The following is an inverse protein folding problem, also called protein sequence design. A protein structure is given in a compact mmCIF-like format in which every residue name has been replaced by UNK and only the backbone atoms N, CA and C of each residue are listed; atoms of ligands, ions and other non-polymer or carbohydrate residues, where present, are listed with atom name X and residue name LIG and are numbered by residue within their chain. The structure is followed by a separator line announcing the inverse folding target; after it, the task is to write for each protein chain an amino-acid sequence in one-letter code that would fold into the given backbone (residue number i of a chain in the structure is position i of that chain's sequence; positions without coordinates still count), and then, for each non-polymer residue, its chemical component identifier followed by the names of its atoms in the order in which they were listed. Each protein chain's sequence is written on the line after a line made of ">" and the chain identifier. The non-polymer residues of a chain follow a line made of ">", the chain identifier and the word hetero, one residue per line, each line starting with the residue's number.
data_IF_121941686680
#
_entry.id   IF_121941686680
#
_cell.length_a   1.000
_cell.length_b   1.000
_cell.length_c   1.000
_cell.angle_alpha   90.00
_cell.angle_beta   90.00
_cell.angle_gamma   90.00
#
_symmetry.space_group_name_H-M   'P 1'
#
loop_
_entity.id
_entity.type
_entity.pdbx_description
1 polymer ?
#
# COMPACT_ATOMS: atom_id res chain seq x y z
N UNK A 1 -8.09 6.50 -3.26
CA UNK A 1 -7.55 5.32 -3.54
C UNK A 1 -6.23 5.14 -3.73
N UNK A 2 -5.19 5.56 -4.94
CA UNK A 2 -3.84 5.77 -5.27
C UNK A 2 -3.14 5.94 -4.68
N UNK A 3 -2.87 7.44 -3.72
CA UNK A 3 -2.59 7.67 -2.90
C UNK A 3 -2.13 6.95 -1.68
N UNK A 4 -3.28 6.05 -1.13
CA UNK A 4 -3.52 4.93 -0.30
C UNK A 4 -2.34 4.38 -0.48
N UNK A 5 -2.78 3.93 -2.06
CA UNK A 5 -1.52 2.17 -2.42
C UNK A 5 -0.29 2.88 -2.26
N UNK A 6 0.11 3.93 -2.61
CA UNK A 6 1.80 4.58 -2.38
C UNK A 6 2.18 4.59 -0.96
N UNK A 7 1.19 5.07 -0.23
CA UNK A 7 1.31 5.14 1.21
C UNK A 7 1.04 3.65 2.01
N UNK A 8 0.90 3.16 1.43
CA UNK A 8 0.49 1.40 2.42
C UNK A 8 1.45 0.79 2.48
N UNK A 9 1.85 0.30 3.99
CA UNK A 9 2.87 0.04 5.32
C UNK A 9 3.33 -0.84 4.53
N UNK A 10 2.84 -2.33 3.51
CA UNK A 10 3.54 -2.94 2.68
C UNK A 10 3.95 -2.88 1.45
N UNK A 11 3.73 -1.79 0.72
CA UNK A 11 4.56 -1.30 0.17
C UNK A 11 6.21 -0.48 0.26
N UNK A 12 7.28 -1.34 0.11
CA UNK A 12 8.36 -1.16 0.47
C UNK A 12 8.97 -0.51 -0.06
N UNK A 13 8.74 -0.37 -1.75
CA UNK A 13 8.81 0.98 -2.70
C UNK A 13 7.49 1.28 -4.02
N UNK A 14 7.40 2.18 -4.47
CA UNK A 14 6.92 2.27 -5.47
C UNK A 14 6.68 3.45 -6.63
N UNK A 15 6.37 2.71 -7.60
CA UNK A 15 6.52 3.48 -9.27
C UNK A 15 5.36 4.24 -9.15
N UNK A 16 5.09 5.33 -9.66
CA UNK A 16 4.07 5.69 -10.15
C UNK A 16 3.77 5.85 -11.69
N UNK A 17 3.14 5.07 -12.31
CA UNK A 17 3.24 5.52 -14.17
C UNK A 17 1.91 6.05 -14.36
N UNK A 18 2.12 7.16 -15.27
CA UNK A 18 1.34 7.77 -15.99
C UNK A 18 1.85 7.32 -17.22
N UNK A 19 0.52 7.51 -18.73
CA UNK A 19 0.88 7.53 -19.88
C UNK A 19 1.56 9.51 -20.33
N UNK A 20 0.68 9.97 -19.71
CA UNK A 20 1.05 11.89 -20.32
C UNK A 20 -0.47 12.66 -20.76
N UNK A 21 -1.20 11.76 -21.10
CA UNK A 21 -2.27 12.51 -21.60
C UNK A 21 -4.03 11.97 -20.63
N UNK A 22 -3.58 11.50 -19.77
CA UNK A 22 -4.85 11.05 -19.03
C UNK A 22 -5.00 12.59 -18.07
N UNK A 23 -6.41 12.11 -17.25
CA UNK A 23 -7.28 13.16 -16.72
C UNK A 23 -6.44 13.28 -15.46
N UNK A 24 -6.31 11.94 -14.84
CA UNK A 24 -5.09 12.44 -13.40
C UNK A 24 -3.97 12.14 -13.86
N UNK A 25 -2.91 13.85 -14.30
CA UNK A 25 -1.45 13.76 -14.01
C UNK A 25 -0.64 13.58 -12.96
N UNK A 26 0.47 13.20 -13.42
CA UNK A 26 1.03 12.46 -12.57
C UNK A 26 1.79 13.48 -11.64
N UNK A 27 2.06 14.89 -12.21
CA UNK A 27 2.38 15.90 -11.38
C UNK A 27 1.69 16.52 -10.16
N UNK A 28 -0.02 16.70 -10.62
CA UNK A 28 -0.92 16.95 -10.27
C UNK A 28 -0.77 15.51 -8.71
N UNK A 29 -0.96 14.74 -9.14
CA UNK A 29 -0.75 13.68 -8.27
C UNK A 29 0.08 13.38 -7.40
N UNK A 30 1.32 13.89 -7.79
CA UNK A 30 2.36 14.47 -6.61
C UNK A 30 2.29 15.33 -5.52
N UNK A 31 2.04 16.49 -6.08
CA UNK A 31 1.42 17.29 -5.37
C UNK A 31 0.24 16.92 -4.71
N UNK A 32 -0.53 16.14 -4.66
CA UNK A 32 -1.82 16.00 -3.79
C UNK A 32 -1.17 14.67 -2.77
N UNK A 33 0.24 14.56 -3.18
CA UNK A 33 0.19 13.14 -2.20
C UNK A 33 0.98 13.51 -0.75
N UNK A 34 1.22 15.01 -0.85
CA UNK A 34 2.05 15.31 0.36
C UNK A 34 3.39 14.52 0.14
N UNK A 35 4.06 14.73 1.56
CA UNK A 35 5.29 13.96 2.04
C UNK A 35 5.51 12.53 1.99
N UNK A 36 6.33 12.22 0.64
CA UNK A 36 7.15 10.72 0.34
C UNK A 36 8.41 10.85 0.72
N UNK A 37 9.17 9.48 0.58
CA UNK A 37 10.39 8.84 0.54
C UNK A 37 10.85 9.35 -0.66
N UNK A 38 11.34 9.99 -1.86
CA UNK A 38 11.90 10.06 -2.59
C UNK A 38 12.81 9.07 -2.82
N UNK A 39 13.54 8.08 -2.01
CA UNK A 39 14.25 6.90 -2.29
C UNK A 39 13.26 5.99 -2.71
N UNK A 40 12.01 5.81 -1.86
CA UNK A 40 11.31 4.75 -2.46
C UNK A 40 10.18 5.20 -3.16
N UNK A 41 9.72 6.11 -3.67
CA UNK A 41 8.79 6.46 -4.40
C UNK A 41 9.02 7.43 -5.35
N UNK A 42 9.20 7.04 -6.74
CA UNK A 42 9.94 7.34 -8.10
C UNK A 42 8.16 7.57 -8.65
N UNK A 43 8.44 8.73 -9.68
CA UNK A 43 7.04 9.12 -10.80
C UNK A 43 8.05 8.90 -12.16
N UNK A 44 7.11 8.16 -13.26
CA UNK A 44 7.46 8.05 -14.89
C UNK A 44 6.25 8.69 -15.49
N UNK A 45 6.64 9.25 -16.39
CA UNK A 45 5.32 9.76 -17.67
C UNK A 45 6.02 9.10 -18.65
N UNK A 46 5.13 7.94 -19.24
CA UNK A 46 5.58 6.87 -20.84
C UNK A 46 6.31 7.84 -21.59
N UNK A 47 5.38 9.16 -22.12
CA UNK A 47 5.40 10.18 -23.25
C UNK A 47 6.65 10.84 -23.10
N UNK A 48 6.93 10.98 -21.50
CA UNK A 48 8.71 11.84 -21.91
C UNK A 48 9.76 11.12 -22.06
N UNK A 49 9.74 9.22 -22.59
CA UNK A 49 11.00 8.38 -22.42
C UNK A 49 10.66 7.80 -23.71
N UNK A 50 11.57 7.73 -24.35
CA UNK A 50 12.14 7.37 -25.45
C UNK A 50 12.15 5.76 -25.44
N UNK A 51 12.73 5.12 -24.49
CA UNK A 51 12.23 3.69 -24.20
C UNK A 51 11.48 3.51 -22.88
N UNK A 52 9.78 3.45 -22.99
CA UNK A 52 9.12 3.70 -21.48
C UNK A 52 9.15 2.54 -20.71
N UNK A 53 10.02 1.37 -21.06
CA UNK A 53 10.05 -0.30 -20.79
C UNK A 53 11.48 0.19 -19.83
N UNK A 54 12.67 0.41 -20.85
CA UNK A 54 13.95 0.45 -20.30
C UNK A 54 13.59 1.54 -18.88
N UNK A 55 13.13 2.46 -19.38
CA UNK A 55 13.49 3.52 -18.55
C UNK A 55 12.39 3.42 -17.01
N UNK A 56 11.15 2.31 -17.10
CA UNK A 56 10.54 2.01 -15.99
C UNK A 56 11.63 0.68 -15.36
N UNK A 57 12.13 0.10 -15.85
CA UNK A 57 13.02 -1.37 -15.21
C UNK A 57 14.62 -0.31 -14.62
N UNK A 58 14.47 0.35 -15.31
CA UNK A 58 15.86 1.66 -14.39
C UNK A 58 15.30 1.94 -13.30
N UNK A 59 14.32 2.14 -13.08
CA UNK A 59 13.72 3.24 -12.01
C UNK A 59 13.23 2.21 -11.37
N UNK A 60 12.85 0.80 -11.04
CA UNK A 60 12.33 -0.51 -10.40
C UNK A 60 13.54 -0.82 -9.82
N UNK A 61 14.63 -1.23 -10.53
CA UNK A 61 16.19 -1.22 -10.35
C UNK A 61 16.61 -0.45 -9.06
N UNK A 62 16.82 1.10 -8.82
CA UNK A 62 17.25 1.76 -8.54
C UNK A 62 16.12 1.50 -6.80
N UNK A 63 14.75 1.41 -7.23
CA UNK A 63 13.78 1.17 -5.86
C UNK A 63 13.87 0.05 -5.24
N UNK A 64 14.23 -0.88 -5.89
CA UNK A 64 15.02 -2.68 -5.37
C UNK A 64 15.98 -2.21 -4.57
N UNK A 65 16.64 -1.84 -4.92
CA UNK A 65 18.24 -1.85 -4.47
C UNK A 65 17.84 -1.10 -2.80
N UNK A 66 17.09 0.10 -2.70
CA UNK A 66 16.72 0.75 -1.45
C UNK A 66 15.87 -0.70 -0.63
N UNK A 67 15.36 -0.76 -1.23
CA UNK A 67 13.92 -2.11 -0.91
C UNK A 67 14.77 -3.29 -0.14
N UNK A 68 15.74 -3.99 -0.85
CA UNK A 68 16.17 -5.25 -0.42
C UNK A 68 16.79 -4.97 0.70
N UNK A 69 17.17 -4.33 1.28
CA UNK A 69 18.00 -3.65 3.03
C UNK A 69 16.99 -4.36 3.52
N UNK A 70 16.19 -3.91 3.76
CA UNK A 70 14.44 -4.11 4.64
C UNK A 70 14.52 -5.62 5.08
N UNK A 71 14.32 -5.51 6.81
CA UNK A 71 14.83 -6.19 7.56
C UNK A 71 13.55 -6.50 8.76
N UNK A 72 12.80 -7.61 8.80
CA UNK A 72 11.50 -7.77 10.16
C UNK A 72 11.95 -7.13 11.43
N UNK A 73 11.71 -6.42 12.39
CA UNK A 73 12.27 -6.50 13.21
C UNK A 73 10.94 -6.37 14.32
N UNK A 74 10.63 -6.90 15.45
CA UNK A 74 9.65 -6.73 16.45
C UNK A 74 9.30 -5.08 16.48
N UNK A 75 7.62 -5.59 16.13
CA UNK A 75 6.79 -4.29 16.17
C UNK A 75 5.79 -4.90 17.31
N UNK A 76 4.91 -3.77 17.72
CA UNK A 76 3.85 -3.25 18.59
C UNK A 76 2.69 -3.87 17.86
N UNK A 77 1.48 -4.39 18.73
CA UNK A 77 -0.09 -4.99 17.84
C UNK A 77 -0.66 -2.99 17.71
N UNK A 78 -0.01 -2.25 18.07
CA UNK A 78 -0.63 -0.75 17.87
C UNK A 78 -0.01 -0.37 16.66
N UNK A 79 0.54 -0.78 15.71
CA UNK A 79 1.19 -1.00 14.66
C UNK A 79 0.35 -1.14 13.46
N UNK A 80 -0.51 -2.44 13.87
CA UNK A 80 -0.98 -3.11 13.15
C UNK A 80 -2.38 -3.00 12.93
N UNK A 81 -3.29 -2.53 11.12
CA UNK A 81 -4.12 -2.01 10.83
C UNK A 81 -4.78 -3.58 10.04
N UNK A 82 -6.27 -3.28 10.43
CA UNK A 82 -6.73 -4.68 9.85
C UNK A 82 -8.09 -4.56 9.41
N UNK A 83 -8.60 -5.59 8.09
CA UNK A 83 -9.68 -5.86 7.26
C UNK A 83 -10.32 -6.72 7.99
N UNK A 84 -11.69 -6.76 8.03
CA UNK A 84 -12.35 -7.98 8.44
C UNK A 84 -13.22 -7.82 7.16
N UNK A 85 -13.54 -8.95 6.51
CA UNK A 85 -14.37 -9.49 5.10
C UNK A 85 -15.46 -10.40 5.76
N UNK A 86 -16.53 -10.91 5.20
CA UNK A 86 -17.74 -11.89 5.51
C UNK A 86 -17.54 -12.61 3.54
N UNK A 87 -17.29 -13.14 3.50
CA UNK A 87 -16.95 -13.83 1.78
C UNK A 87 -18.98 -14.17 1.53
N UNK A 88 -19.13 -15.51 1.46
CA UNK A 88 -20.60 -16.23 1.24
C UNK A 88 -21.40 -16.15 2.76
N UNK A 89 -22.43 -15.28 3.10
CA UNK A 89 -22.62 -16.08 3.88
C UNK A 89 -23.53 -17.08 4.07
N UNK A 90 -23.57 -18.21 5.28
CA UNK A 90 -24.08 -19.24 5.99
C UNK A 90 -24.72 -19.14 6.62
N UNK A 91 -25.66 -20.05 7.16
CA UNK A 91 -26.75 -19.86 8.35
C UNK A 91 -26.10 -19.99 9.68
N UNK A 92 -24.38 -20.87 9.34
CA UNK A 92 -24.28 -20.46 10.78
C UNK A 92 -22.81 -19.94 11.15
N UNK A 93 -22.33 -19.09 10.21
CA UNK A 93 -21.86 -17.60 10.24
C UNK A 93 -21.51 -16.95 11.20
N UNK A 94 -22.96 -16.77 11.58
CA UNK A 94 -23.71 -15.71 12.61
C UNK A 94 -23.50 -15.94 13.49
N UNK A 95 -23.28 -17.73 13.76
CA UNK A 95 -23.05 -18.15 15.08
C UNK A 95 -21.96 -19.04 15.50
N UNK A 96 -20.88 -18.80 14.58
CA UNK A 96 -19.05 -19.20 14.80
C UNK A 96 -18.44 -18.68 14.27
N UNK A 97 -17.66 -18.50 12.89
CA UNK A 97 -17.12 -17.28 12.85
C UNK A 97 -17.15 -15.52 13.29
N UNK A 98 -18.32 -15.08 12.87
CA UNK A 98 -18.33 -13.50 13.15
C UNK A 98 -18.04 -13.31 14.49
N UNK A 99 -18.84 -14.05 15.99
CA UNK A 99 -18.33 -14.44 16.96
C UNK A 99 -16.90 -14.14 17.53
N UNK A 100 -16.24 -15.18 16.75
CA UNK A 100 -15.16 -15.40 16.83
C UNK A 100 -14.10 -14.23 16.15
N UNK A 101 -14.23 -13.43 15.24
CA UNK A 101 -13.59 -12.41 14.11
C UNK A 101 -14.06 -11.32 15.66
N UNK A 102 -15.64 -11.14 15.89
CA UNK A 102 -15.72 -10.19 17.18
C UNK A 102 -14.90 -10.10 18.39
N UNK A 103 -14.62 -11.58 18.64
CA UNK A 103 -13.82 -11.75 19.06
C UNK A 103 -11.83 -11.06 19.36
N UNK A 104 -11.84 -11.52 18.54
CA UNK A 104 -10.41 -11.00 17.53
C UNK A 104 -9.86 -9.55 17.81
N UNK A 105 -11.48 -8.78 17.17
CA UNK A 105 -11.07 -7.58 17.07
C UNK A 105 -11.48 -6.68 18.93
N UNK A 106 -12.01 -7.13 19.55
CA UNK A 106 -12.02 -6.58 21.20
C UNK A 106 -10.34 -6.70 21.25
N UNK A 107 -10.14 -8.06 21.76
CA UNK A 107 -8.85 -8.74 21.49
C UNK A 107 -7.48 -7.22 20.97
N UNK A 108 -7.49 -7.55 19.64
CA UNK A 108 -6.66 -6.56 19.18
C UNK A 108 -6.79 -5.05 19.23
N UNK A 109 -8.32 -4.39 19.06
CA UNK A 109 -8.51 -3.20 20.13
C UNK A 109 -8.01 -2.39 21.20
N UNK A 110 -7.93 -3.86 21.75
CA UNK A 110 -7.41 -3.52 23.27
C UNK A 110 -6.13 -3.31 23.71
N UNK A 111 -5.39 -4.07 22.11
CA UNK A 111 -3.80 -3.74 22.51
C UNK A 111 -3.17 -2.46 21.33
N UNK A 112 -3.88 -1.78 20.81
CA UNK A 112 -4.13 -0.52 20.13
C UNK A 112 -4.09 -0.79 18.77
N UNK A 113 -4.45 -2.01 18.30
CA UNK A 113 -4.70 -2.17 16.68
C UNK A 113 -6.19 -1.45 15.96
N UNK A 114 -5.91 -1.43 14.76
CA UNK A 114 -6.81 -0.26 14.35
C UNK A 114 -7.70 -1.41 13.74
N UNK A 115 -9.12 -1.60 13.34
CA UNK A 115 -9.89 -1.83 12.10
C UNK A 115 -9.63 -0.94 10.91
N UNK A 116 -9.42 -1.59 9.62
CA UNK A 116 -9.47 -0.63 8.57
C UNK A 116 -10.53 -0.01 8.06
#
# INVERSE_FOLDING_TARGET
>A
MLQNMVRHPNAGAVLVIGLGCENNQVDAFRETLGEFDPERVHFMVCQHQDDEVEAGLEQLHQLYEVMRHDRREPGKLSELKFGLECGGSDGLSGITANPMLGRFSDYMIANGAQPC
#
